data_IF_546323176207
#
_entry.id   IF_546323176207
#
_cell.length_a   1.000
_cell.length_b   1.000
_cell.length_c   1.000
_cell.angle_alpha   90.00
_cell.angle_beta   90.00
_cell.angle_gamma   90.00
#
_symmetry.space_group_name_H-M   'P 1'
#
loop_
_entity.id
_entity.type
_entity.pdbx_description
1 polymer ?
#
# COMPACT_ATOMS: atom_id res chain seq x y z
N UNK A 1 -9.41 7.90 -11.23
CA UNK A 1 -8.01 7.34 -11.44
C UNK A 1 -7.04 8.14 -11.43
N UNK A 2 -6.77 9.23 -12.06
CA UNK A 2 -5.17 9.57 -11.49
C UNK A 2 -5.13 10.29 -10.03
N UNK A 3 -5.46 10.16 -9.17
CA UNK A 3 -5.28 10.34 -7.84
C UNK A 3 -4.92 9.74 -6.91
N UNK A 4 -5.27 8.25 -7.17
CA UNK A 4 -4.91 7.30 -6.66
C UNK A 4 -3.07 6.83 -7.36
N UNK A 5 -3.24 7.09 -8.48
CA UNK A 5 -1.51 6.58 -9.14
C UNK A 5 -0.82 7.82 -8.46
N UNK A 6 -1.15 8.78 -8.14
CA UNK A 6 -0.41 10.04 -7.37
C UNK A 6 -0.38 9.74 -6.41
N UNK A 7 -0.76 9.34 -5.63
CA UNK A 7 -0.73 9.09 -3.71
C UNK A 7 0.51 7.59 -3.94
N UNK A 8 0.07 6.58 -4.96
CA UNK A 8 0.87 5.19 -4.46
C UNK A 8 2.24 6.09 -5.17
N UNK A 9 2.19 6.76 -5.95
CA UNK A 9 3.72 7.43 -6.43
C UNK A 9 4.76 8.33 -5.21
N UNK A 10 3.66 9.45 -4.85
CA UNK A 10 4.58 9.88 -3.72
C UNK A 10 4.48 8.50 -2.49
N UNK A 11 3.67 7.84 -2.13
CA UNK A 11 4.15 7.02 -1.41
C UNK A 11 5.24 6.21 -1.76
N UNK A 12 5.74 5.79 -2.76
CA UNK A 12 7.08 5.28 -2.96
C UNK A 12 8.13 5.81 -3.06
N UNK A 13 7.63 7.30 -3.41
CA UNK A 13 8.76 8.54 -3.01
C UNK A 13 9.73 8.60 -1.60
N UNK A 14 8.58 8.67 -0.75
CA UNK A 14 8.70 8.42 0.63
C UNK A 14 9.82 7.24 1.08
N UNK A 15 8.84 5.87 0.32
CA UNK A 15 9.66 4.74 0.74
C UNK A 15 11.41 4.71 0.23
N UNK A 16 11.75 5.62 -1.17
CA UNK A 16 12.72 5.74 -1.82
C UNK A 16 13.77 6.50 -0.44
N UNK A 17 13.16 7.83 -0.32
CA UNK A 17 14.04 8.59 1.07
C UNK A 17 14.40 7.84 2.43
N UNK A 18 13.36 6.97 2.62
CA UNK A 18 13.89 5.79 3.37
C UNK A 18 14.87 4.70 3.51
N UNK A 19 14.85 4.29 2.27
CA UNK A 19 15.89 3.43 1.63
C UNK A 19 17.24 4.11 1.77
N UNK A 20 17.54 5.52 1.18
CA UNK A 20 18.42 6.44 1.16
C UNK A 20 19.41 7.05 2.64
N UNK A 21 18.19 7.09 3.42
CA UNK A 21 18.50 6.92 4.94
C UNK A 21 19.28 5.94 5.29
N UNK A 22 18.97 4.81 5.73
CA UNK A 22 19.30 3.84 5.68
C UNK A 22 20.59 3.54 5.22
N UNK A 23 20.86 3.79 3.72
CA UNK A 23 21.84 3.86 3.34
C UNK A 23 22.87 4.74 3.57
N UNK A 24 22.80 5.86 3.85
CA UNK A 24 23.40 7.10 4.44
C UNK A 24 24.34 6.37 5.63
N UNK A 25 23.26 5.83 6.65
CA UNK A 25 23.47 5.40 8.05
C UNK A 25 24.59 3.87 8.04
N UNK A 26 24.00 3.22 7.27
CA UNK A 26 25.13 2.08 6.50
C UNK A 26 26.71 2.72 6.06
N UNK A 27 26.36 3.41 5.57
CA UNK A 27 28.07 3.72 5.00
C UNK A 27 28.50 5.08 6.23
N UNK A 28 27.68 5.90 6.63
CA UNK A 28 28.46 6.69 8.30
C UNK A 28 28.83 5.44 9.08
N UNK A 29 28.25 4.45 9.18
CA UNK A 29 28.98 3.28 10.21
C UNK A 29 30.14 2.51 9.80
N UNK A 30 30.14 2.09 8.64
CA UNK A 30 31.67 1.73 7.56
C UNK A 30 32.28 3.26 7.80
N UNK A 31 32.36 4.08 7.94
CA UNK A 31 33.12 5.19 7.82
C UNK A 31 33.32 5.44 9.32
N UNK A 32 32.77 5.28 10.20
CA UNK A 32 33.36 5.20 11.66
C UNK A 32 34.12 4.31 11.81
N UNK A 33 33.49 3.10 11.16
CA UNK A 33 34.46 1.85 12.03
C UNK A 33 35.82 1.76 11.25
N UNK A 34 36.27 2.25 9.65
CA UNK A 34 37.45 2.95 8.95
C UNK A 34 38.32 3.54 9.89
N UNK A 35 37.81 3.94 10.71
CA UNK A 35 38.52 5.05 11.60
C UNK A 35 38.46 6.65 10.91
N UNK A 36 37.10 6.93 9.62
CA UNK A 36 37.33 8.44 9.23
C UNK A 36 36.28 9.32 9.94
N UNK A 37 36.35 10.38 9.94
CA UNK A 37 36.04 11.22 11.00
C UNK A 37 34.71 11.59 9.99
N UNK A 38 33.85 11.39 11.03
CA UNK A 38 32.32 11.71 10.51
C UNK A 38 31.57 13.00 10.99
N UNK A 39 31.70 13.84 10.30
CA UNK A 39 30.80 14.83 10.68
C UNK A 39 29.21 14.91 11.40
N UNK A 40 28.93 14.67 12.78
CA UNK A 40 27.96 14.45 13.14
C UNK A 40 26.77 15.53 12.99
N UNK A 41 27.08 16.17 13.17
CA UNK A 41 25.95 17.54 13.03
C UNK A 41 25.62 17.10 11.84
N UNK A 42 26.48 17.08 10.91
CA UNK A 42 26.02 17.72 9.29
C UNK A 42 25.43 16.10 8.68
N UNK A 43 25.45 15.22 9.63
CA UNK A 43 25.26 13.62 9.26
C UNK A 43 23.76 13.75 9.92
N UNK A 44 23.63 14.36 11.15
CA UNK A 44 22.36 14.05 11.58
C UNK A 44 21.06 14.85 10.97
N UNK A 45 21.51 16.47 10.59
CA UNK A 45 20.75 17.27 9.98
C UNK A 45 20.42 16.83 8.54
N UNK A 46 21.18 16.24 7.75
CA UNK A 46 20.66 15.28 6.87
C UNK A 46 19.93 14.23 6.33
N UNK A 47 19.74 13.76 7.72
CA UNK A 47 18.98 12.88 7.76
C UNK A 47 17.53 13.12 8.38
N UNK A 48 17.41 14.05 9.09
CA UNK A 48 16.49 14.56 9.85
C UNK A 48 15.79 15.17 8.63
N UNK A 49 16.18 15.78 7.70
CA UNK A 49 15.90 16.62 6.35
C UNK A 49 15.26 15.89 5.63
N UNK A 50 16.18 14.51 5.92
CA UNK A 50 15.31 13.66 4.51
C UNK A 50 14.19 13.06 4.97
N UNK A 51 14.50 12.70 6.05
CA UNK A 51 12.96 11.68 6.64
C UNK A 51 11.81 12.76 6.90
N UNK A 52 12.01 14.47 7.42
CA UNK A 52 10.85 15.43 7.02
C UNK A 52 10.41 16.09 5.94
N UNK A 53 11.31 15.73 4.87
CA UNK A 53 10.85 15.39 3.76
C UNK A 53 9.85 14.54 3.22
N UNK A 54 10.61 13.29 3.69
CA UNK A 54 9.31 11.90 3.05
C UNK A 54 8.39 11.80 3.87
N UNK A 55 8.36 12.44 4.90
CA UNK A 55 7.22 12.59 6.18
C UNK A 55 6.11 13.68 5.44
N UNK A 56 6.68 14.82 4.91
CA UNK A 56 5.36 15.65 4.17
C UNK A 56 5.40 15.31 2.95
N UNK A 57 5.89 14.49 2.14
CA UNK A 57 5.58 13.64 0.88
C UNK A 57 4.30 12.44 1.44
N UNK A 58 4.32 11.67 2.73
CA UNK A 58 3.66 10.83 2.90
C UNK A 58 2.42 11.38 3.47
N UNK A 59 2.23 12.65 4.04
CA UNK A 59 1.16 13.27 4.58
C UNK A 59 -0.03 13.59 3.13
N UNK A 60 0.80 14.19 2.15
CA UNK A 60 -0.13 14.43 0.64
C UNK A 60 0.05 12.72 0.51
N UNK A 61 0.37 11.99 0.01
CA UNK A 61 -0.07 10.24 -0.23
C UNK A 61 -1.48 10.25 0.19
N UNK A 62 -0.88 10.42 1.84
CA UNK A 62 -2.63 9.45 2.51
C UNK A 62 -3.73 10.60 2.48
N UNK A 63 -3.89 11.71 1.76
CA UNK A 63 -4.76 12.87 1.53
C UNK A 63 -5.35 12.39 0.57
N UNK A 64 -4.58 12.70 -0.21
CA UNK A 64 -4.80 12.21 -1.95
C UNK A 64 -5.39 10.89 -2.08
N UNK A 65 -4.86 9.85 -1.21
CA UNK A 65 -5.45 8.76 -1.61
C UNK A 65 -6.82 8.37 -0.38
N UNK A 66 -6.81 9.55 0.17
CA UNK A 66 -8.80 9.63 1.15
C UNK A 66 -9.59 9.96 -0.27
N UNK A 67 -9.01 10.81 -0.83
CA UNK A 67 -10.06 11.79 -1.64
C UNK A 67 -10.22 10.82 -2.78
N UNK A 68 -9.22 10.23 -3.12
CA UNK A 68 -9.73 9.23 -3.98
C UNK A 68 -10.89 8.47 -3.49
N UNK A 69 -10.69 7.84 -2.36
CA UNK A 69 -11.67 6.82 -2.21
C UNK A 69 -12.78 7.45 -2.28
N UNK A 70 -12.89 8.83 -1.57
CA UNK A 70 -14.45 9.45 -1.10
C UNK A 70 -15.01 9.21 -2.56
N UNK A 71 -14.18 9.66 -3.71
CA UNK A 71 -14.64 9.86 -4.71
C UNK A 71 -14.86 8.67 -5.73
N UNK A 72 -14.61 7.41 -5.45
CA UNK A 72 -15.00 6.37 -6.00
C UNK A 72 -16.23 5.69 -5.00
N UNK A 73 -16.30 5.71 -4.13
CA UNK A 73 -17.40 5.31 -3.34
C UNK A 73 -18.76 6.03 -3.99
N UNK A 74 -19.10 7.54 -4.35
CA UNK A 74 -19.70 8.05 -4.61
C UNK A 74 -20.02 8.22 -6.43
N UNK A 75 -19.35 7.52 -6.68
CA UNK A 75 -18.94 7.31 -8.63
C UNK A 75 -20.19 5.90 -8.02
N UNK A 76 -19.60 4.95 -7.68
CA UNK A 76 -19.87 3.47 -7.19
C UNK A 76 -21.38 3.44 -7.18
N UNK A 77 -21.75 4.38 -5.70
CA UNK A 77 -23.45 4.36 -5.40
C UNK A 77 -23.96 5.07 -6.53
N UNK A 78 -23.81 5.84 -7.10
CA UNK A 78 -24.82 6.48 -8.41
C UNK A 78 -24.33 5.72 -9.73
N UNK A 79 -23.76 4.93 -10.20
CA UNK A 79 -24.08 4.44 -11.06
C UNK A 79 -24.94 2.30 -11.13
N UNK A 80 -24.51 2.28 -9.37
CA UNK A 80 -25.24 1.36 -8.69
C UNK A 80 -27.13 1.77 -8.54
N UNK A 81 -27.53 2.54 -8.09
CA UNK A 81 -28.79 3.58 -8.37
C UNK A 81 -29.10 3.64 -10.05
N UNK A 82 -28.84 4.07 -10.53
CA UNK A 82 -28.70 4.41 -12.45
C UNK A 82 -29.11 2.50 -12.66
N UNK A 83 -28.32 1.71 -12.18
CA UNK A 83 -28.36 0.26 -12.96
C UNK A 83 -29.95 -0.49 -11.77
N UNK A 84 -29.45 0.15 -10.79
CA UNK A 84 -31.27 -0.42 -10.09
C UNK A 84 -32.66 0.21 -10.77
N UNK A 85 -32.83 1.29 -10.91
CA UNK A 85 -33.91 2.12 -11.86
C UNK A 85 -33.58 1.48 -12.92
N UNK A 86 -32.91 1.08 -13.81
CA UNK A 86 -32.94 0.37 -15.27
C UNK A 86 -33.24 -0.60 -15.34
N UNK A 87 -33.15 -1.29 -13.79
CA UNK A 87 -33.92 -3.24 -13.36
C UNK A 87 -35.37 -2.48 -13.11
N UNK A 88 -36.19 -1.80 -12.85
CA UNK A 88 -37.86 -0.99 -12.29
C UNK A 88 -38.70 -2.34 -13.36
N UNK A 89 -38.70 -3.66 -13.62
CA UNK A 89 -39.22 -4.78 -14.04
C UNK A 89 -39.36 -5.95 -13.27
N UNK A 90 -38.85 -6.42 -12.56
CA UNK A 90 -38.84 -7.69 -11.85
C UNK A 90 -37.88 -7.85 -10.33
N UNK A 91 -38.85 -7.43 -9.42
CA UNK A 91 -38.53 -7.97 -7.80
C UNK A 91 -39.34 -8.58 -7.32
N UNK A 92 -38.76 -10.14 -7.66
CA UNK A 92 -39.81 -11.08 -7.37
C UNK A 92 -39.92 -11.12 -5.83
N UNK A 93 -40.76 -11.70 -5.06
CA UNK A 93 -41.50 -11.23 -3.81
C UNK A 93 -40.35 -12.33 -2.60
N UNK A 94 -39.25 -11.66 -2.30
CA UNK A 94 -38.86 -12.12 -1.05
C UNK A 94 -37.80 -11.02 -0.30
N UNK A 95 -37.54 -9.85 -1.24
CA UNK A 95 -37.11 -8.55 -0.68
C UNK A 95 -36.85 -7.71 -0.59
N UNK A 96 -37.55 -6.88 0.08
CA UNK A 96 -38.07 -5.72 0.19
C UNK A 96 -37.66 -4.42 -0.42
N UNK A 97 -37.37 -3.52 -1.49
CA UNK A 97 -36.68 -2.48 -2.16
C UNK A 97 -35.36 -2.11 -1.10
N UNK A 98 -36.15 -1.60 -0.59
CA UNK A 98 -35.66 -1.62 1.01
C UNK A 98 -34.79 -2.21 1.20
N UNK A 99 -34.53 -3.78 1.69
CA UNK A 99 -33.32 -4.60 1.97
C UNK A 99 -32.50 -4.67 0.80
N UNK A 100 -33.02 -4.56 -0.02
CA UNK A 100 -31.87 -4.54 -1.19
C UNK A 100 -31.08 -3.29 -1.52
N UNK A 101 -31.97 -1.88 -0.84
CA UNK A 101 -30.92 -0.68 -0.98
C UNK A 101 -30.13 -1.16 0.00
N UNK A 102 -30.28 -1.66 1.25
CA UNK A 102 -29.79 -1.46 2.54
C UNK A 102 -28.61 -2.26 2.58
N UNK A 103 -28.45 -3.89 1.59
CA UNK A 103 -27.45 -4.69 1.68
C UNK A 103 -26.68 -3.85 0.71
N UNK A 104 -27.27 -3.39 -0.54
CA UNK A 104 -26.27 -2.81 -1.52
C UNK A 104 -25.35 -2.00 -1.32
N UNK A 105 -26.00 -0.64 -0.26
CA UNK A 105 -24.99 0.37 0.07
C UNK A 105 -24.26 -0.08 0.97
N UNK A 106 -23.89 -1.30 1.89
CA UNK A 106 -23.52 -1.80 2.82
C UNK A 106 -21.99 -2.74 2.25
N UNK A 107 -22.46 -2.82 0.41
CA UNK A 107 -21.99 -3.52 0.31
C UNK A 107 -21.14 -2.41 -0.87
N UNK A 108 -21.41 -1.72 -1.36
CA UNK A 108 -20.64 -0.40 -1.63
C UNK A 108 -19.57 -0.10 -0.83
N UNK A 109 -19.89 0.37 0.49
CA UNK A 109 -19.11 0.78 1.17
C UNK A 109 -17.72 -0.02 1.75
N UNK A 110 -18.44 -1.53 1.30
CA UNK A 110 -17.13 -2.69 2.24
C UNK A 110 -16.40 -2.47 0.52
N UNK A 111 -16.98 -2.45 -0.79
CA UNK A 111 -16.52 -2.81 -1.99
C UNK A 111 -15.40 -1.05 -2.19
N UNK A 112 -15.96 -0.29 -2.02
CA UNK A 112 -15.17 1.02 -2.09
C UNK A 112 -13.69 0.81 -1.01
N UNK A 113 -14.21 0.73 0.43
CA UNK A 113 -13.18 0.53 1.44
C UNK A 113 -12.22 -0.48 0.41
N UNK A 114 -12.63 -1.56 0.24
CA UNK A 114 -11.93 -2.92 -0.56
C UNK A 114 -10.54 -2.71 -1.35
N UNK A 115 -11.26 -1.86 -2.23
CA UNK A 115 -10.68 -1.29 -3.92
C UNK A 115 -10.04 0.08 -3.23
N UNK A 116 -10.59 0.95 -2.90
CA UNK A 116 -9.68 2.30 -2.26
C UNK A 116 -8.20 2.04 -1.53
N UNK A 117 -8.39 0.91 -0.77
CA UNK A 117 -7.32 0.23 -0.01
C UNK A 117 -6.25 -0.46 -0.93
N UNK A 118 -7.15 -1.49 -1.58
CA UNK A 118 -6.08 -2.55 -2.13
C UNK A 118 -5.61 -2.17 -3.55
N UNK A 119 -6.35 -1.10 -4.13
CA UNK A 119 -5.50 -0.68 -5.82
C UNK A 119 -4.47 0.10 -5.47
N UNK A 120 -4.71 1.22 -4.58
CA UNK A 120 -3.82 1.56 -4.42
C UNK A 120 -2.19 1.42 -3.12
N UNK A 121 -2.53 0.30 -2.23
CA UNK A 121 -1.97 -0.16 -1.69
C UNK A 121 -1.52 -1.17 -2.60
N UNK A 122 -1.92 -1.87 -3.40
CA UNK A 122 -1.01 -2.91 -4.50
C UNK A 122 0.06 -2.42 -4.86
N UNK A 123 -0.38 -1.15 -5.65
CA UNK A 123 0.60 -0.82 -6.70
C UNK A 123 2.02 -0.30 -5.65
N UNK A 124 1.74 0.33 -4.70
CA UNK A 124 2.60 0.67 -3.40
C UNK A 124 3.50 -0.44 -3.60
N UNK A 125 2.55 -1.22 -2.71
CA UNK A 125 3.83 -2.60 -2.53
C UNK A 125 4.21 -3.25 -3.66
N UNK A 126 3.74 -3.22 -4.89
CA UNK A 126 4.37 -3.57 -6.47
C UNK A 126 5.67 -2.76 -6.45
N UNK A 127 5.59 -1.04 -6.56
CA UNK A 127 6.82 -0.59 -6.52
C UNK A 127 8.39 -0.73 -5.42
N UNK A 128 7.35 -1.22 -4.36
CA UNK A 128 8.51 -1.21 -3.02
C UNK A 128 9.22 -2.74 -3.47
N UNK A 129 8.41 -3.55 -3.60
CA UNK A 129 8.35 -4.94 -3.82
C UNK A 129 9.89 -4.88 -4.67
N UNK A 130 9.54 -4.24 -6.28
CA UNK A 130 10.22 -4.19 -7.04
C UNK A 130 11.64 -3.45 -6.72
N UNK A 131 11.45 -2.28 -6.08
CA UNK A 131 12.64 -1.56 -5.58
C UNK A 131 14.02 -2.56 -4.64
N UNK A 132 13.07 -3.23 -3.85
CA UNK A 132 14.07 -3.84 -2.85
C UNK A 132 14.46 -5.01 -3.77
N UNK A 133 14.02 -5.50 -4.86
CA UNK A 133 14.73 -6.74 -5.53
C UNK A 133 15.44 -6.53 -6.58
N UNK A 134 15.36 -5.04 -7.13
CA UNK A 134 16.60 -4.62 -8.00
C UNK A 134 17.94 -4.19 -7.34
N UNK A 135 17.35 -3.53 -6.16
CA UNK A 135 18.67 -3.05 -5.20
C UNK A 135 19.41 -4.51 -4.74
N UNK A 136 18.28 -5.71 -3.92
CA UNK A 136 19.49 -6.69 -4.05
C UNK A 136 19.94 -7.47 -5.00
N UNK A 137 19.04 -7.41 -6.14
CA UNK A 137 19.61 -8.13 -7.46
C UNK A 137 20.78 -7.58 -7.82
N UNK A 138 21.62 -5.99 -8.00
CA UNK A 138 22.60 -5.38 -8.30
C UNK A 138 23.50 -5.56 -7.18
N UNK A 139 22.85 -5.27 -6.09
CA UNK A 139 24.72 -5.89 -4.96
C UNK A 139 24.70 -7.46 -5.09
N UNK A 140 23.90 -8.01 -4.84
CA UNK A 140 23.84 -9.57 -4.41
C UNK A 140 23.11 -10.40 -5.55
N UNK A 141 23.00 -11.05 -6.52
CA UNK A 141 22.36 -11.44 -7.30
C UNK A 141 21.61 -12.41 -6.61
N UNK A 142 22.62 -13.27 -5.98
CA UNK A 142 22.34 -15.05 -5.07
C UNK A 142 21.28 -14.96 -4.27
N UNK A 143 21.55 -13.55 -3.58
CA UNK A 143 20.55 -12.97 -2.51
C UNK A 143 19.23 -12.86 -2.56
N UNK A 144 19.33 -12.29 -4.58
CA UNK A 144 18.05 -12.13 -4.99
C UNK A 144 16.94 -13.55 -4.88
N UNK A 145 17.82 -14.33 -5.63
CA UNK A 145 17.11 -15.65 -5.64
C UNK A 145 17.02 -16.33 -4.35
N UNK A 146 17.20 -16.00 -3.19
CA UNK A 146 16.53 -16.09 -1.78
C UNK A 146 15.65 -15.50 -1.58
N UNK A 147 15.87 -14.23 -1.63
CA UNK A 147 14.32 -13.34 -1.29
C UNK A 147 13.32 -13.66 -2.16
N UNK A 148 13.50 -14.33 -3.39
CA UNK A 148 12.39 -15.05 -4.17
C UNK A 148 11.52 -16.11 -3.78
N UNK A 149 12.39 -16.60 -3.11
CA UNK A 149 12.47 -18.24 -2.43
C UNK A 149 11.63 -17.94 -1.11
N UNK A 150 12.17 -16.84 -0.33
CA UNK A 150 11.36 -16.60 0.71
C UNK A 150 10.31 -15.93 0.73
N UNK A 151 9.85 -15.08 -0.12
CA UNK A 151 8.01 -14.33 -0.41
C UNK A 151 7.06 -15.32 -0.04
N UNK A 152 7.10 -16.65 -0.65
CA UNK A 152 6.20 -17.56 -0.53
C UNK A 152 6.20 -18.61 0.69
N UNK A 153 7.57 -17.95 1.31
CA UNK A 153 7.39 -18.72 2.76
C UNK A 153 6.63 -17.75 3.51
N UNK A 154 6.69 -16.99 3.54
CA UNK A 154 6.07 -15.89 4.52
C UNK A 154 4.59 -16.60 4.64
N UNK A 155 3.37 -16.24 3.89
CA UNK A 155 1.97 -16.65 3.98
C UNK A 155 1.62 -18.40 4.10
N UNK A 156 3.03 -18.94 4.06
CA UNK A 156 2.56 -20.36 4.48
C UNK A 156 2.69 -20.81 5.81
N UNK A 157 3.43 -20.45 6.70
CA UNK A 157 2.39 -20.39 7.84
C UNK A 157 1.27 -20.14 8.26
N UNK A 158 0.72 -19.23 7.82
CA UNK A 158 -0.60 -18.53 7.81
C UNK A 158 -1.43 -19.47 7.52
N UNK A 159 -1.40 -19.67 6.46
CA UNK A 159 -2.39 -20.43 5.74
C UNK A 159 -2.36 -22.08 6.86
N UNK A 160 -1.00 -22.41 6.91
CA UNK A 160 -1.03 -23.73 7.68
C UNK A 160 -1.95 -23.78 8.90
N UNK A 161 -1.77 -22.77 9.81
CA UNK A 161 -2.50 -22.20 11.05
C UNK A 161 -3.97 -22.10 10.66
N UNK A 162 -4.60 -21.33 9.87
CA UNK A 162 -5.72 -21.49 9.63
C UNK A 162 -6.49 -22.88 9.31
N UNK A 163 -5.72 -23.70 8.01
CA UNK A 163 -6.15 -24.82 8.04
C UNK A 163 -5.76 -25.98 9.21
N UNK A 164 -5.74 -25.40 10.79
CA UNK A 164 -5.58 -26.50 12.07
C UNK A 164 -6.85 -26.74 11.91
N UNK A 165 -7.18 -27.77 12.92
CA UNK A 165 -8.43 -28.60 12.93
C UNK A 165 -9.67 -27.61 13.25
N UNK A 166 -10.76 -27.12 12.14
CA UNK A 166 -11.93 -27.36 12.84
C UNK A 166 -12.32 -28.47 13.60
N UNK A 167 -11.98 -28.38 14.85
CA UNK A 167 -12.39 -29.98 15.77
C UNK A 167 -12.95 -29.29 17.22
N UNK A 168 -14.08 -29.14 17.15
CA UNK A 168 -14.68 -29.14 18.47
C UNK A 168 -16.22 -28.63 18.40
#
# INVERSE_FOLDING_TARGET
>A
MKLVYLAAFLSWVQFLMRIISFYLIAKGFVSYYEGGQVDLVRFVLILLGLNAFGYGVALIAKRLQGLGSQFARDSLKQSFFEALLAKDGQFESKATAADVFNIASQGIDSLDTYYSYYMASSLRTQFNCATVLLLVFLIFPLGAVIFILALPLIPFPLSLCRSGPSGS
#
